data_IF_464991609621
#
_entry.id   IF_464991609621
#
_cell.length_a   1.000
_cell.length_b   1.000
_cell.length_c   1.000
_cell.angle_alpha   90.00
_cell.angle_beta   90.00
_cell.angle_gamma   90.00
#
_symmetry.space_group_name_H-M   'P 1'
#
loop_
_entity.id
_entity.type
_entity.pdbx_description
1 polymer ?
#
# COMPACT_ATOMS: atom_id res chain seq x y z
N UNK A 1 -1.50 -14.57 15.13
CA UNK A 1 -1.75 -13.15 14.87
C UNK A 1 -3.44 -13.37 14.87
N UNK A 2 -3.67 -12.50 15.76
CA UNK A 2 -5.44 -12.69 15.97
C UNK A 2 -6.17 -11.80 14.35
N UNK A 3 -7.53 -12.28 13.74
CA UNK A 3 -7.97 -11.59 12.49
C UNK A 3 -8.99 -10.83 12.66
N UNK A 4 -9.20 -10.52 13.79
CA UNK A 4 -9.79 -9.36 14.64
C UNK A 4 -8.77 -7.84 14.57
N UNK A 5 -7.82 -8.23 15.16
CA UNK A 5 -7.13 -7.22 15.07
C UNK A 5 -6.64 -6.99 13.93
N UNK A 6 -6.08 -7.41 12.66
CA UNK A 6 -5.96 -6.77 11.35
C UNK A 6 -7.17 -6.35 10.98
N UNK A 7 -8.11 -7.28 10.78
CA UNK A 7 -9.54 -6.27 10.39
C UNK A 7 -9.13 -4.67 11.24
N UNK A 8 -9.15 -4.58 11.97
CA UNK A 8 -9.13 -3.31 12.61
C UNK A 8 -8.28 -2.18 12.02
N UNK A 9 -7.10 -2.78 11.79
CA UNK A 9 -5.99 -2.32 11.62
C UNK A 9 -6.69 -1.69 9.76
N UNK A 10 -7.08 -2.62 8.94
CA UNK A 10 -7.63 -2.52 7.72
C UNK A 10 -8.47 -0.98 7.84
N UNK A 11 -9.81 -1.03 8.59
CA UNK A 11 -10.42 -0.08 8.94
C UNK A 11 -10.24 1.26 9.27
N UNK A 12 -9.22 1.12 10.36
CA UNK A 12 -8.39 2.10 10.45
C UNK A 12 -7.31 3.09 9.72
N UNK A 13 -6.71 2.12 9.06
CA UNK A 13 -6.04 2.54 7.71
C UNK A 13 -6.92 2.92 6.28
N UNK A 14 -7.78 2.91 6.41
CA UNK A 14 -9.11 3.13 5.24
C UNK A 14 -9.47 4.66 5.45
N UNK A 15 -9.39 4.95 6.81
CA UNK A 15 -10.10 6.16 7.12
C UNK A 15 -9.25 6.90 7.11
N UNK A 16 -8.22 6.38 7.19
CA UNK A 16 -6.80 7.48 7.14
C UNK A 16 -6.53 7.60 6.17
N UNK A 17 -6.60 7.03 4.93
CA UNK A 17 -6.72 7.03 3.91
C UNK A 17 -7.67 9.00 3.16
N UNK A 18 -9.26 8.31 3.77
CA UNK A 18 -9.67 9.27 3.01
C UNK A 18 -9.50 10.47 3.88
N UNK A 19 -9.41 10.74 5.31
CA UNK A 19 -9.17 11.93 6.14
C UNK A 19 -7.79 12.94 5.79
N UNK A 20 -6.60 12.05 5.01
CA UNK A 20 -4.94 12.90 5.11
C UNK A 20 -6.09 13.61 3.29
N UNK A 21 -5.12 14.97 3.56
CA UNK A 21 -5.12 15.83 2.92
C UNK A 21 -3.40 15.94 1.79
N UNK A 22 -3.56 15.66 0.51
CA UNK A 22 -2.46 15.64 0.00
C UNK A 22 -2.42 16.50 -1.06
N UNK A 23 -1.20 17.46 -1.34
CA UNK A 23 -0.90 18.19 -2.32
C UNK A 23 -0.17 16.89 -3.42
N UNK A 24 -0.60 16.78 -4.53
CA UNK A 24 -0.36 16.17 -5.46
C UNK A 24 0.90 16.12 -6.06
N UNK A 25 1.69 15.67 -6.40
CA UNK A 25 3.09 15.37 -7.51
C UNK A 25 2.87 14.99 -8.43
N UNK A 26 3.78 15.52 -9.58
CA UNK A 26 3.22 14.98 -11.36
C UNK A 26 4.06 14.00 -11.29
N UNK A 27 3.24 13.15 -10.62
CA UNK A 27 3.72 11.63 -10.79
C UNK A 27 2.30 10.71 -11.63
N UNK A 28 2.50 10.12 -12.64
CA UNK A 28 1.42 8.92 -13.07
C UNK A 28 1.50 7.78 -12.91
N UNK A 29 0.61 7.04 -12.15
CA UNK A 29 0.84 5.43 -12.09
C UNK A 29 -0.23 5.37 -13.15
N UNK A 30 0.67 3.72 -13.39
CA UNK A 30 0.66 2.96 -14.75
C UNK A 30 -0.99 1.59 -13.63
N UNK A 31 -2.11 1.91 -14.32
CA UNK A 31 -3.05 1.27 -13.72
C UNK A 31 -2.82 -0.18 -13.12
N UNK A 32 -1.64 -1.22 -14.08
CA UNK A 32 -1.39 -2.23 -13.53
C UNK A 32 -0.32 -2.68 -12.67
N UNK A 33 0.73 -1.90 -12.68
CA UNK A 33 2.15 -1.00 -12.24
C UNK A 33 2.50 -2.10 -10.96
N UNK A 34 3.15 -2.42 -10.86
CA UNK A 34 3.45 -2.86 -9.38
C UNK A 34 5.25 -1.83 -9.35
N UNK A 35 4.98 -1.53 -8.08
CA UNK A 35 5.98 0.15 -7.76
C UNK A 35 6.53 -0.81 -6.51
N UNK A 36 7.75 -0.51 -6.29
CA UNK A 36 8.72 -0.50 -5.31
C UNK A 36 9.50 0.60 -5.53
N UNK A 37 9.00 1.33 -4.04
CA UNK A 37 9.87 2.88 -3.79
C UNK A 37 10.84 2.79 -2.72
N UNK A 38 12.19 2.82 -3.34
CA UNK A 38 13.15 2.75 -2.46
C UNK A 38 13.74 4.25 -2.50
N UNK A 39 14.16 4.35 -0.90
CA UNK A 39 14.82 5.82 -0.71
C UNK A 39 14.85 6.29 1.02
N UNK A 40 15.51 7.05 0.99
CA UNK A 40 16.12 7.84 2.79
C UNK A 40 14.65 7.99 3.19
N UNK A 41 15.29 7.88 5.09
CA UNK A 41 13.75 8.49 6.06
C UNK A 41 13.36 9.66 5.21
N UNK A 42 12.06 9.88 5.40
CA UNK A 42 11.09 11.15 5.40
C UNK A 42 11.49 11.58 3.78
N UNK A 43 11.56 10.68 3.11
CA UNK A 43 11.62 11.02 1.18
C UNK A 43 10.64 11.45 0.65
N UNK A 44 9.43 11.31 1.64
CA UNK A 44 7.47 11.17 1.05
C UNK A 44 7.26 10.17 0.45
N UNK A 45 7.74 8.78 0.76
CA UNK A 45 7.24 7.25 0.10
C UNK A 45 6.25 7.25 0.75
N UNK A 46 5.64 7.24 1.58
CA UNK A 46 4.03 6.74 2.07
C UNK A 46 3.24 7.96 1.70
N UNK A 47 3.14 9.33 1.43
CA UNK A 47 3.14 10.12 0.49
C UNK A 47 2.61 9.99 -0.51
N UNK A 48 3.56 9.15 -1.45
CA UNK A 48 3.07 8.64 -2.79
C UNK A 48 2.00 7.75 -2.81
N UNK A 49 2.07 6.56 -1.49
CA UNK A 49 0.72 5.78 -1.47
C UNK A 49 0.03 6.37 -1.29
N UNK A 50 -0.25 6.97 -0.14
CA UNK A 50 -1.66 8.10 -0.14
C UNK A 50 -2.06 8.53 -1.48
N UNK A 51 -0.73 8.82 -1.94
CA UNK A 51 -1.16 10.02 -3.89
C UNK A 51 -2.06 8.58 -4.29
N UNK A 52 -1.73 7.29 -4.96
CA UNK A 52 -1.97 6.36 -5.49
C UNK A 52 -3.23 5.90 -5.33
N UNK A 53 -3.16 5.91 -3.42
CA UNK A 53 -4.72 5.37 -3.49
C UNK A 53 -6.11 6.24 -3.64
N UNK A 54 -5.70 7.72 -3.38
CA UNK A 54 -6.57 9.15 -3.63
C UNK A 54 -6.85 8.64 -5.29
N UNK A 55 -5.69 8.64 -6.68
CA UNK A 55 -5.93 8.17 -7.49
C UNK A 55 -7.24 7.23 -7.88
N UNK A 56 -6.88 5.67 -7.37
CA UNK A 56 -7.75 5.21 -6.93
C UNK A 56 -9.31 5.29 -7.22
N UNK A 57 -9.21 6.10 -6.09
CA UNK A 57 -11.14 6.60 -5.27
C UNK A 57 -11.53 7.48 -6.84
N UNK A 58 -10.26 8.37 -7.19
CA UNK A 58 -10.88 9.24 -8.42
C UNK A 58 -11.22 8.16 -9.69
N UNK A 59 -10.89 7.25 -9.95
CA UNK A 59 -11.10 6.53 -10.49
C UNK A 59 -12.19 5.57 -10.56
N UNK A 60 -12.60 5.12 -9.55
CA UNK A 60 -14.19 5.24 -9.03
C UNK A 60 -14.14 3.99 -8.25
N UNK A 61 -12.67 3.27 -8.17
CA UNK A 61 -12.61 2.33 -7.43
C UNK A 61 -12.52 2.61 -5.80
N UNK A 62 -13.09 1.53 -5.24
CA UNK A 62 -13.81 1.85 -3.38
C UNK A 62 -12.79 1.40 -2.55
N UNK A 63 -12.97 2.38 -1.67
CA UNK A 63 -11.99 1.91 -0.48
C UNK A 63 -12.07 0.98 0.34
N UNK A 64 -12.81 -0.08 0.08
CA UNK A 64 -12.54 -1.22 0.81
C UNK A 64 -11.91 -2.32 -0.80
N UNK A 65 -11.30 -1.57 -1.48
CA UNK A 65 -10.62 -2.50 -2.84
C UNK A 65 -9.09 -2.05 -2.19
N UNK A 66 -8.80 -1.05 -1.71
CA UNK A 66 -7.62 -0.66 -0.95
C UNK A 66 -7.11 -1.09 0.65
N UNK A 67 -6.45 -2.27 0.30
CA UNK A 67 -5.61 -2.17 1.85
C UNK A 67 -4.11 -2.12 1.80
N UNK A 68 -3.89 -0.81 2.81
CA UNK A 68 -2.77 -0.35 3.45
C UNK A 68 -2.06 -0.85 4.07
N UNK A 69 -0.93 -1.13 4.62
CA UNK A 69 -0.34 -2.03 6.07
C UNK A 69 0.87 -0.82 5.96
N UNK A 70 0.97 -0.69 7.40
CA UNK A 70 1.99 0.07 7.72
C UNK A 70 2.86 -1.49 8.81
N UNK A 71 4.23 -1.86 8.43
CA UNK A 71 4.54 -2.51 9.02
C UNK A 71 5.52 -2.12 10.51
N UNK A 72 5.38 -0.71 10.44
CA UNK A 72 6.23 0.65 11.47
C UNK A 72 5.00 0.57 12.40
N UNK A 73 3.85 -0.38 12.06
CA UNK A 73 2.65 -0.27 13.37
C UNK A 73 3.18 -1.50 14.66
N UNK A 74 3.21 -1.29 15.97
CA UNK A 74 4.03 -2.28 16.74
C UNK A 74 2.94 -3.26 17.48
N UNK A 75 1.58 -3.47 16.70
CA UNK A 75 0.81 -5.01 16.72
C UNK A 75 1.24 -5.65 15.61
N UNK A 76 1.64 -5.30 14.37
CA UNK A 76 2.13 -6.07 13.48
C UNK A 76 3.41 -5.78 12.90
N UNK A 77 4.38 -5.24 14.09
CA UNK A 77 5.84 -5.50 13.49
C UNK A 77 6.54 -6.30 13.43
N UNK A 78 6.45 -7.48 14.21
CA UNK A 78 6.76 -9.31 14.01
C UNK A 78 6.26 -10.27 13.40
N UNK A 79 5.00 -9.25 12.37
CA UNK A 79 4.51 -10.64 11.76
C UNK A 79 5.89 -11.28 10.99
N UNK A 80 6.00 -12.63 10.90
CA UNK A 80 6.56 -13.47 9.91
C UNK A 80 5.92 -13.61 8.66
N UNK A 81 6.71 -14.48 7.60
CA UNK A 81 6.34 -13.86 6.65
C UNK A 81 5.28 -15.55 6.17
N UNK A 82 5.37 -16.17 6.96
CA UNK A 82 4.32 -17.54 6.80
C UNK A 82 2.91 -16.81 7.75
N UNK A 83 2.80 -15.52 8.36
CA UNK A 83 1.59 -15.06 8.68
C UNK A 83 1.15 -14.17 7.76
N UNK A 84 1.85 -13.41 6.71
CA UNK A 84 1.34 -12.58 5.62
C UNK A 84 -0.18 -13.20 5.15
N UNK A 85 0.00 -14.59 4.92
CA UNK A 85 -1.72 -15.21 4.25
C UNK A 85 -2.66 -14.52 5.61
N UNK A 86 -2.49 -14.64 6.36
CA UNK A 86 -3.51 -13.77 7.12
C UNK A 86 -4.31 -12.66 7.06
N UNK A 87 -3.11 -12.15 6.69
CA UNK A 87 -4.07 -10.49 6.14
C UNK A 87 -4.24 -10.38 5.04
N UNK A 88 -4.56 -10.84 4.22
CA UNK A 88 -5.00 -11.39 2.72
C UNK A 88 -6.44 -11.97 2.98
N UNK A 89 -6.52 -12.96 3.99
CA UNK A 89 -7.44 -13.98 4.37
C UNK A 89 -8.29 -12.89 5.33
N UNK A 90 -7.78 -11.79 5.73
CA UNK A 90 -8.57 -10.99 6.94
C UNK A 90 -9.46 -9.89 6.02
N UNK A 91 -8.48 -9.60 4.88
CA UNK A 91 -8.77 -8.78 3.46
C UNK A 91 -10.30 -9.23 3.06
N UNK A 92 -10.13 -10.75 2.51
CA UNK A 92 -11.46 -11.53 1.78
C UNK A 92 -12.46 -11.65 2.12
N UNK A 93 -12.40 -11.38 3.43
CA UNK A 93 -13.70 -11.68 4.65
C UNK A 93 -14.33 -9.89 4.53
N UNK A 94 -13.89 -8.81 4.50
CA UNK A 94 -14.55 -7.52 4.19
C UNK A 94 -14.90 -7.51 2.83
N UNK A 95 -14.59 -8.20 1.22
CA UNK A 95 -14.93 -7.87 0.23
C UNK A 95 -14.03 -8.91 -0.69
N UNK A 96 -15.19 -8.67 -2.04
CA UNK A 96 -14.71 -9.61 -2.96
C UNK A 96 -14.08 -9.52 -4.35
N UNK A 97 -13.34 -8.26 -3.98
CA UNK A 97 -13.10 -7.07 -5.54
C UNK A 97 -11.73 -7.07 -5.38
N UNK A 98 -11.13 -7.21 -7.04
CA UNK A 98 -9.62 -7.17 -6.72
C UNK A 98 -9.17 -6.05 -6.33
N UNK A 99 -7.67 -6.56 -5.68
CA UNK A 99 -7.31 -5.91 -4.36
C UNK A 99 -6.04 -5.02 -5.13
N UNK A 100 -5.94 -3.86 -4.47
CA UNK A 100 -4.46 -3.44 -4.39
C UNK A 100 -4.06 -2.94 -3.13
N UNK A 101 -3.23 -3.26 -2.78
CA UNK A 101 -2.29 -3.78 -1.88
C UNK A 101 -0.79 -2.66 -1.73
N UNK A 102 -0.87 -2.16 -0.61
CA UNK A 102 0.28 -1.19 -0.11
C UNK A 102 1.22 -1.48 1.15
N UNK A 103 2.11 -2.05 0.74
CA UNK A 103 3.15 -2.46 2.09
C UNK A 103 4.10 -1.75 2.22
N UNK A 104 4.03 -1.04 3.36
CA UNK A 104 5.33 -0.05 4.19
C UNK A 104 5.83 -1.15 5.24
N UNK A 105 7.38 -0.84 5.09
CA UNK A 105 8.66 -1.68 5.29
C UNK A 105 9.58 -0.59 5.35
N UNK A 106 10.41 -0.27 6.52
CA UNK A 106 11.43 0.54 6.94
C UNK A 106 12.38 0.40 5.69
N UNK A 107 12.54 1.55 5.05
CA UNK A 107 13.48 1.44 4.25
C UNK A 107 13.32 1.24 2.42
N UNK A 108 11.77 0.54 2.07
CA UNK A 108 11.77 -0.07 0.73
C UNK A 108 9.80 -0.48 1.09
N UNK A 109 9.11 0.00 0.18
CA UNK A 109 7.84 0.29 0.11
C UNK A 109 7.07 -0.16 -1.18
N UNK A 110 6.12 -1.30 -1.24
CA UNK A 110 5.44 -1.79 -2.51
C UNK A 110 4.54 -1.92 -2.73
N UNK A 111 3.80 -1.30 -3.62
CA UNK A 111 2.78 -1.24 -4.33
C UNK A 111 2.35 -2.70 -5.37
N UNK A 112 1.36 -3.11 -5.25
CA UNK A 112 0.74 -4.29 -6.21
C UNK A 112 -0.33 -4.57 -6.56
N UNK A 113 -1.02 -5.16 -7.48
CA UNK A 113 -2.33 -5.89 -7.91
C UNK A 113 -2.00 -7.45 -7.47
N UNK A 114 -2.48 -8.06 -6.70
CA UNK A 114 -2.63 -9.22 -6.44
C UNK A 114 -3.01 -10.06 -7.54
N UNK A 115 -2.03 -10.51 -8.67
CA UNK A 115 -2.06 -11.90 -8.75
C UNK A 115 -1.32 -12.54 -7.68
N UNK A 116 -1.83 -13.57 -7.11
CA UNK A 116 -1.65 -14.71 -5.82
C UNK A 116 -0.09 -14.91 -6.30
N UNK A 117 1.19 -13.66 -6.69
CA UNK A 117 2.53 -14.21 -5.52
C UNK A 117 3.23 -13.18 -4.74
N UNK A 118 3.49 -13.42 -3.83
CA UNK A 118 4.60 -12.64 -3.01
C UNK A 118 5.77 -12.87 -3.97
N UNK A 119 6.10 -11.62 -4.38
CA UNK A 119 7.81 -11.34 -4.93
C UNK A 119 7.07 -10.67 -6.12
N UNK A 120 8.48 -9.27 -5.83
CA UNK A 120 8.62 -8.39 -7.52
C UNK A 120 8.26 -9.22 -8.91
N UNK A 121 6.94 -8.98 -9.31
CA UNK A 121 6.84 -10.21 -10.60
C UNK A 121 7.90 -8.59 -11.68
N UNK A 122 8.44 -9.58 -12.95
CA UNK A 122 9.21 -8.91 -14.01
C UNK A 122 8.31 -7.33 -14.44
N UNK A 123 7.20 -7.02 -14.41
CA UNK A 123 6.96 -6.03 -14.25
C UNK A 123 6.93 -4.81 -13.15
N UNK A 124 7.77 -5.07 -12.16
CA UNK A 124 8.08 -4.44 -10.90
C UNK A 124 8.85 -2.97 -11.79
N UNK A 125 8.42 -1.83 -11.10
CA UNK A 125 9.08 -0.38 -11.60
C UNK A 125 9.71 -0.08 -10.13
N UNK A 126 10.96 -0.30 -9.79
CA UNK A 126 11.69 0.75 -8.89
C UNK A 126 12.03 1.67 -8.93
N UNK A 127 11.03 2.60 -8.14
CA UNK A 127 11.03 3.83 -8.07
C UNK A 127 12.36 4.75 -7.11
N UNK A 128 13.33 4.83 -7.88
CA UNK A 128 14.13 5.68 -6.67
C UNK A 128 14.49 7.15 -6.91
N UNK A 129 14.80 7.75 -6.08
CA UNK A 129 14.76 9.14 -6.35
C UNK A 129 15.55 10.01 -7.24
N UNK A 130 15.30 9.88 -8.63
CA UNK A 130 16.12 10.31 -9.83
C UNK A 130 15.20 11.32 -10.84
N UNK A 131 14.10 11.51 -10.13
CA UNK A 131 13.08 12.20 -11.22
C UNK A 131 12.27 12.85 -10.15
N UNK A 132 12.56 14.15 -9.24
CA UNK A 132 11.46 15.51 -8.76
C UNK A 132 12.21 16.77 -8.65
N UNK A 133 12.45 17.63 -9.65
CA UNK A 133 13.44 19.03 -9.07
C UNK A 133 12.75 19.25 -8.04
N UNK A 134 13.69 20.01 -6.74
CA UNK A 134 13.76 20.78 -5.60
C UNK A 134 12.49 21.92 -5.13
N UNK A 135 11.06 21.15 -5.03
CA UNK A 135 10.48 22.64 -4.37
C UNK A 135 11.93 23.11 -3.12
#
# INVERSE_FOLDING_TARGET
>A
MNKELVRNIIVENQQLIQQIELVERPFEFEDKGNYVFVGVRQAGKSYMLFQRAKQLLKQGYDIDQILYISFDDERINEIKSNELDIILQAHRLLTDYSLFCFWMKYKTLMVGNILPAVLPTKNTQFISRAATPRC
#
